data_IF_821336763786
#
_entry.id   IF_821336763786
#
_cell.length_a   1.000
_cell.length_b   1.000
_cell.length_c   1.000
_cell.angle_alpha   90.00
_cell.angle_beta   90.00
_cell.angle_gamma   90.00
#
_symmetry.space_group_name_H-M   'P 1'
#
loop_
_entity.id
_entity.type
_entity.pdbx_description
1 polymer ?
#
# COMPACT_ATOMS: atom_id res chain seq x y z
N UNK A 1 14.54 -34.78 -9.97
CA UNK A 1 14.17 -33.15 -10.38
C UNK A 1 14.15 -32.21 -10.06
N UNK A 2 15.74 -31.21 -10.50
CA UNK A 2 15.92 -30.45 -9.39
C UNK A 2 14.95 -29.09 -10.20
N UNK A 3 14.50 -28.94 -8.88
CA UNK A 3 13.46 -27.53 -8.93
C UNK A 3 14.89 -26.19 -9.17
N UNK A 4 14.55 -25.91 -10.78
CA UNK A 4 15.47 -24.36 -11.18
C UNK A 4 14.54 -23.62 -10.09
N UNK A 5 15.56 -22.81 -9.11
CA UNK A 5 15.05 -21.39 -8.42
C UNK A 5 15.19 -20.60 -9.52
N UNK A 6 14.24 -19.92 -9.40
CA UNK A 6 14.18 -18.57 -10.62
C UNK A 6 14.71 -17.49 -9.72
N UNK A 7 15.25 -16.83 -11.06
CA UNK A 7 16.03 -15.81 -10.42
C UNK A 7 15.56 -14.78 -10.05
N UNK A 8 15.92 -13.84 -8.84
CA UNK A 8 15.29 -12.94 -7.77
C UNK A 8 15.12 -11.58 -8.58
N UNK A 9 15.75 -11.22 -9.43
CA UNK A 9 15.50 -10.13 -10.33
C UNK A 9 15.71 -10.42 -12.45
N UNK A 10 14.54 -9.80 -12.56
CA UNK A 10 14.15 -9.40 -14.07
C UNK A 10 14.74 -8.38 -14.63
N UNK A 11 15.52 -8.56 -15.40
CA UNK A 11 16.45 -7.62 -16.28
C UNK A 11 15.58 -7.40 -17.19
N UNK A 12 14.82 -6.62 -18.21
CA UNK A 12 14.12 -6.35 -19.38
C UNK A 12 14.43 -4.42 -19.55
N UNK A 13 14.64 -4.82 -21.14
CA UNK A 13 14.63 -3.28 -21.61
C UNK A 13 13.06 -2.75 -21.73
N UNK A 14 13.28 -1.70 -21.67
CA UNK A 14 11.47 -1.25 -21.78
C UNK A 14 11.73 0.54 -22.55
N UNK A 15 11.13 0.63 -23.89
CA UNK A 15 10.83 1.65 -24.33
C UNK A 15 10.10 3.01 -23.36
N UNK A 16 10.84 4.07 -23.11
CA UNK A 16 10.28 4.83 -22.17
C UNK A 16 10.25 6.37 -22.77
N UNK A 17 9.13 7.52 -22.53
CA UNK A 17 8.86 8.52 -23.50
C UNK A 17 9.99 9.20 -22.68
N UNK A 18 10.97 10.00 -23.48
CA UNK A 18 12.31 11.05 -23.04
C UNK A 18 11.90 12.13 -22.02
N UNK A 19 10.40 12.73 -22.55
CA UNK A 19 9.95 13.41 -21.55
C UNK A 19 9.86 12.80 -20.48
N UNK A 20 9.24 12.41 -20.16
CA UNK A 20 8.76 11.46 -18.80
C UNK A 20 9.98 10.99 -18.05
N UNK A 21 11.19 10.50 -18.65
CA UNK A 21 12.22 10.82 -18.10
C UNK A 21 13.00 11.62 -17.48
N UNK A 22 13.23 12.91 -18.38
CA UNK A 22 13.46 14.23 -18.09
C UNK A 22 12.81 14.77 -17.00
N UNK A 23 11.58 14.92 -17.41
CA UNK A 23 10.55 15.39 -16.01
C UNK A 23 11.03 14.83 -14.24
N UNK A 24 10.70 13.38 -14.77
CA UNK A 24 11.25 12.19 -13.77
C UNK A 24 12.13 12.62 -12.74
N UNK A 25 13.13 12.92 -13.48
CA UNK A 25 14.77 13.09 -13.49
C UNK A 25 14.57 14.63 -12.68
N UNK A 26 14.30 15.55 -12.87
CA UNK A 26 14.24 16.85 -12.54
C UNK A 26 13.41 16.68 -10.68
N UNK A 27 12.48 15.94 -10.75
CA UNK A 27 11.54 16.04 -9.56
C UNK A 27 12.57 15.18 -8.33
N UNK A 28 13.44 14.35 -8.81
CA UNK A 28 14.06 13.26 -8.28
C UNK A 28 14.64 14.03 -7.36
N UNK A 29 14.85 12.84 -6.43
CA UNK A 29 15.94 13.33 -5.03
C UNK A 29 17.43 13.33 -5.65
N UNK A 30 18.42 14.41 -5.29
CA UNK A 30 19.95 14.32 -6.14
C UNK A 30 20.47 12.41 -6.02
N UNK A 31 20.10 11.69 -5.07
CA UNK A 31 20.75 10.51 -4.70
C UNK A 31 20.01 9.50 -5.90
N UNK A 32 18.44 9.80 -6.35
CA UNK A 32 18.05 9.38 -7.21
C UNK A 32 17.84 9.25 -8.78
N UNK A 33 19.19 10.91 -8.94
CA UNK A 33 19.02 11.45 -10.74
C UNK A 33 20.00 10.32 -11.29
N UNK A 34 20.81 10.15 -10.85
CA UNK A 34 22.14 9.36 -10.89
C UNK A 34 22.05 7.46 -11.60
N UNK A 35 20.49 7.41 -11.36
CA UNK A 35 20.59 5.92 -11.36
C UNK A 35 19.11 5.18 -11.45
N UNK A 36 18.97 5.75 -12.68
CA UNK A 36 17.23 5.15 -12.91
C UNK A 36 16.93 3.72 -12.93
N UNK A 37 17.73 2.74 -12.61
CA UNK A 37 17.17 1.21 -12.32
C UNK A 37 16.82 1.11 -11.06
N UNK A 38 17.47 2.58 -10.39
CA UNK A 38 16.98 2.38 -8.26
C UNK A 38 15.36 3.22 -8.60
N UNK A 39 15.75 4.63 -9.26
CA UNK A 39 14.06 5.25 -9.56
C UNK A 39 13.17 4.65 -10.10
N UNK A 40 13.51 4.08 -11.32
CA UNK A 40 12.26 3.10 -11.94
C UNK A 40 11.65 1.81 -10.58
N UNK A 41 12.91 1.21 -10.24
CA UNK A 41 12.83 0.16 -8.27
C UNK A 41 11.83 1.21 -7.38
N UNK A 42 12.28 2.22 -7.30
CA UNK A 42 11.24 2.80 -5.89
C UNK A 42 9.91 3.14 -6.53
N UNK A 43 9.99 3.93 -7.63
CA UNK A 43 8.26 4.29 -8.69
C UNK A 43 7.47 3.11 -8.34
N UNK A 44 8.12 1.50 -8.77
CA UNK A 44 7.64 0.74 -8.93
C UNK A 44 7.20 -0.25 -7.53
N UNK A 45 7.83 0.01 -6.12
CA UNK A 45 7.18 -0.37 -4.74
C UNK A 45 6.43 0.72 -4.63
N UNK A 46 6.29 2.16 -4.83
CA UNK A 46 5.30 3.28 -4.42
C UNK A 46 4.21 2.75 -5.13
N UNK A 47 3.75 2.54 -6.41
CA UNK A 47 2.46 2.12 -7.31
C UNK A 47 1.88 1.08 -6.48
N UNK A 48 3.31 0.01 -6.54
CA UNK A 48 2.53 -1.17 -6.06
C UNK A 48 1.60 -1.28 -4.40
N UNK A 49 2.32 -0.18 -3.23
CA UNK A 49 2.08 0.02 -2.11
C UNK A 49 0.47 0.79 -2.07
N UNK A 50 0.27 2.01 -3.10
CA UNK A 50 -0.81 2.89 -3.37
C UNK A 50 -1.71 1.83 -3.58
N UNK A 51 -1.51 1.30 -4.62
CA UNK A 51 -2.46 0.19 -5.41
C UNK A 51 -3.00 -0.83 -4.20
N UNK A 52 -2.16 -1.54 -3.20
CA UNK A 52 -2.52 -2.43 -2.14
C UNK A 52 -3.36 -1.69 -1.10
N UNK A 53 -3.37 0.11 -0.45
CA UNK A 53 -3.80 0.78 -0.08
C UNK A 53 -5.41 0.91 -0.53
N UNK A 54 -5.48 1.51 -1.50
CA UNK A 54 -6.69 1.47 -2.59
C UNK A 54 -7.43 0.17 -2.41
N UNK A 55 -6.94 -0.71 -2.67
CA UNK A 55 -7.64 -2.22 -2.72
C UNK A 55 -7.95 -2.41 -1.26
N UNK A 56 -7.40 -2.22 0.19
CA UNK A 56 -7.08 -2.37 1.27
C UNK A 56 -9.23 -1.09 1.65
N UNK A 57 -8.56 0.24 1.37
CA UNK A 57 -9.99 1.00 1.40
C UNK A 57 -10.83 0.68 0.82
N UNK A 58 -11.13 0.08 -0.42
CA UNK A 58 -12.14 -0.48 -0.76
C UNK A 58 -13.00 -1.25 -0.33
N UNK A 59 -12.27 -2.54 0.48
CA UNK A 59 -12.13 -3.66 0.97
C UNK A 59 -12.81 -3.07 2.30
N UNK A 60 -12.61 -2.51 2.84
CA UNK A 60 -12.86 -1.89 4.28
C UNK A 60 -14.50 -1.25 4.36
N UNK A 61 -14.60 -0.20 2.88
CA UNK A 61 -15.68 0.70 2.81
C UNK A 61 -16.84 -0.51 2.24
N UNK A 62 -16.24 -1.60 2.05
CA UNK A 62 -17.40 -2.99 1.27
C UNK A 62 -17.50 -3.74 2.64
N UNK A 63 -17.07 -3.71 3.71
CA UNK A 63 -17.05 -4.43 4.72
C UNK A 63 -17.89 -3.75 6.14
N UNK A 64 -17.40 -2.24 5.99
CA UNK A 64 -18.47 -1.24 6.81
C UNK A 64 -19.64 -1.02 5.87
N UNK A 65 -20.03 -1.18 4.97
CA UNK A 65 -21.89 -1.26 4.25
C UNK A 65 -22.47 -2.54 4.60
N UNK A 66 -21.73 -3.89 4.86
CA UNK A 66 -22.14 -4.70 4.78
C UNK A 66 -22.95 -4.78 6.00
N UNK A 67 -24.39 -5.23 5.93
CA UNK A 67 -25.61 -5.02 7.66
C UNK A 67 -24.89 -5.64 8.22
N UNK A 68 -24.52 -7.54 8.38
CA UNK A 68 -24.54 -8.18 8.70
C UNK A 68 -23.47 -7.62 9.60
N UNK A 69 -22.22 -7.24 9.25
CA UNK A 69 -20.78 -7.00 9.99
C UNK A 69 -21.43 -5.48 10.42
N UNK A 70 -22.21 -4.60 10.16
CA UNK A 70 -22.88 -3.14 11.53
C UNK A 70 -23.56 -4.19 12.31
N UNK A 71 -24.51 -5.20 12.13
CA UNK A 71 -25.49 -5.22 13.42
C UNK A 71 -24.02 -6.25 14.02
N UNK A 72 -23.28 -7.12 13.86
CA UNK A 72 -22.35 -7.70 14.98
C UNK A 72 -21.26 -6.57 15.26
N UNK A 73 -20.99 -5.89 14.82
CA UNK A 73 -19.84 -4.79 15.15
C UNK A 73 -21.18 -3.95 16.40
N UNK A 74 -22.27 -3.49 15.98
CA UNK A 74 -23.23 -3.03 17.03
C UNK A 74 -23.21 -3.85 17.99
N UNK A 75 -23.27 -4.92 18.36
CA UNK A 75 -23.72 -5.73 19.82
C UNK A 75 -22.06 -5.71 20.15
N UNK A 76 -20.95 -6.10 19.42
CA UNK A 76 -19.84 -5.90 20.13
C UNK A 76 -19.41 -4.65 21.32
N UNK A 77 -19.95 -3.40 20.31
CA UNK A 77 -20.00 -2.07 20.71
C UNK A 77 -20.62 -1.91 22.26
N UNK A 78 -21.85 -2.35 21.97
CA UNK A 78 -23.11 -2.51 23.32
C UNK A 78 -22.58 -3.36 24.23
N UNK A 79 -21.92 -4.92 24.24
CA UNK A 79 -21.70 -5.26 25.57
C UNK A 79 -20.51 -4.95 25.68
N UNK A 80 -19.37 -4.46 25.18
CA UNK A 80 -18.05 -3.60 25.40
C UNK A 80 -17.81 -2.50 25.78
N UNK A 81 -18.80 -1.98 25.56
CA UNK A 81 -19.32 -0.67 25.78
C UNK A 81 -18.79 0.11 27.30
N UNK A 82 -19.05 -0.47 28.65
CA UNK A 82 -18.28 -0.07 29.26
C UNK A 82 -16.54 -0.33 29.77
N UNK A 83 -15.77 -1.37 28.94
CA UNK A 83 -14.62 -1.40 29.31
C UNK A 83 -14.14 -0.13 28.64
N UNK A 84 -15.01 0.46 27.28
CA UNK A 84 -14.27 1.53 26.69
C UNK A 84 -13.32 2.80 27.73
N UNK A 85 -13.76 3.03 28.43
CA UNK A 85 -13.28 3.65 29.82
C UNK A 85 -12.64 2.81 30.37
N UNK A 86 -12.51 1.78 30.61
CA UNK A 86 -11.62 1.34 31.94
C UNK A 86 -10.15 1.84 31.57
N UNK A 87 -9.61 2.55 32.75
CA UNK A 87 -8.54 3.05 32.61
C UNK A 87 -7.99 4.09 32.40
N UNK A 88 -9.06 5.07 31.83
CA UNK A 88 -9.46 6.65 32.17
C UNK A 88 -9.71 6.93 33.15
N UNK A 89 -9.01 7.93 34.01
CA UNK A 89 -9.53 9.03 35.00
C UNK A 89 -10.81 10.03 34.74
N UNK A 90 -11.58 9.83 35.11
CA UNK A 90 -12.68 10.59 35.24
C UNK A 90 -12.49 11.94 36.02
N UNK A 91 -11.76 13.12 35.90
CA UNK A 91 -10.85 14.52 36.51
C UNK A 91 -12.16 15.06 35.95
#
# INVERSE_FOLDING_TARGET
MKRKTRPNTVRRSVALPRQLVEEVTTVAPPELRENLNRLVTVALQEFAAKKRERAFEEAMARMAADPAIQAECAAISKEFGTAERDGLKDD
#
